data_IF_660349723060
#
_entry.id   IF_660349723060
#
_cell.length_a   1.000
_cell.length_b   1.000
_cell.length_c   1.000
_cell.angle_alpha   90.00
_cell.angle_beta   90.00
_cell.angle_gamma   90.00
#
_symmetry.space_group_name_H-M   'P 1'
#
loop_
_entity.id
_entity.type
_entity.pdbx_description
1 polymer ?
#
# COMPACT_ATOMS: atom_id res chain seq x y z
N UNK A 1 -8.79 -0.01 -9.89
CA UNK A 1 -10.23 0.19 -9.93
C UNK A 1 -10.83 -1.67 -10.46
N UNK A 2 -11.87 -2.19 -9.26
CA UNK A 2 -12.35 -2.89 -10.24
C UNK A 2 -13.70 -3.35 -10.11
N UNK A 3 -13.87 -3.90 -11.36
CA UNK A 3 -15.12 -3.60 -12.20
C UNK A 3 -15.39 -5.17 -13.03
N UNK A 4 -16.39 -5.72 -12.97
CA UNK A 4 -17.29 -6.69 -13.93
C UNK A 4 -17.28 -6.51 -14.84
N UNK A 5 -17.41 -7.61 -16.26
CA UNK A 5 -17.80 -7.43 -17.19
C UNK A 5 -18.98 -7.27 -17.87
N UNK A 6 -19.72 -8.00 -16.63
CA UNK A 6 -21.19 -8.13 -16.51
C UNK A 6 -21.95 -6.79 -16.36
N UNK A 7 -21.02 -6.16 -15.17
CA UNK A 7 -21.55 -4.31 -14.65
C UNK A 7 -20.32 -3.85 -14.62
N UNK A 8 -19.97 -3.42 -15.91
CA UNK A 8 -18.70 -2.12 -16.26
C UNK A 8 -18.78 -1.13 -15.44
N UNK A 9 -20.22 -0.26 -15.16
CA UNK A 9 -20.54 0.94 -14.56
C UNK A 9 -20.50 0.36 -13.21
N UNK A 10 -20.11 -0.74 -12.29
CA UNK A 10 -20.48 -1.04 -10.76
C UNK A 10 -18.95 -1.19 -10.48
N UNK A 11 -18.57 -0.10 -9.45
CA UNK A 11 -17.41 -0.23 -9.04
C UNK A 11 -17.16 -1.14 -7.74
N UNK A 12 -16.53 -2.67 -7.90
CA UNK A 12 -16.43 -3.16 -6.61
C UNK A 12 -15.24 -2.72 -5.90
N UNK A 13 -14.52 -2.00 -6.01
CA UNK A 13 -12.86 -1.90 -5.35
C UNK A 13 -12.35 -0.56 -6.12
N UNK A 14 -11.63 0.14 -4.90
CA UNK A 14 -10.58 1.48 -5.91
C UNK A 14 -9.27 1.44 -4.75
N UNK A 15 -8.65 2.14 -5.29
CA UNK A 15 -7.69 3.21 -4.65
C UNK A 15 -7.24 3.74 -5.35
N UNK A 16 -6.49 4.90 -4.29
CA UNK A 16 -6.24 6.28 -5.22
C UNK A 16 -4.53 6.14 -4.15
N UNK A 17 -3.28 6.78 -5.39
CA UNK A 17 -2.43 7.18 -5.45
C UNK A 17 -1.45 8.84 -4.83
N UNK A 18 -1.07 9.14 -4.30
CA UNK A 18 -0.74 10.40 -4.75
C UNK A 18 0.32 10.66 -3.93
N UNK A 19 1.63 11.53 -5.02
CA UNK A 19 2.50 12.10 -3.97
C UNK A 19 2.76 12.52 -2.85
N UNK A 20 3.85 12.10 -2.27
CA UNK A 20 4.14 12.81 -0.84
C UNK A 20 5.49 12.88 -0.36
N UNK A 21 5.47 13.23 0.67
CA UNK A 21 6.95 13.56 1.61
C UNK A 21 6.88 13.31 3.05
N UNK A 22 7.77 12.90 3.43
CA UNK A 22 8.01 12.46 4.94
C UNK A 22 8.66 13.31 5.31
N UNK A 23 8.87 13.95 6.32
CA UNK A 23 10.08 14.80 7.33
C UNK A 23 11.33 13.61 7.79
N UNK A 24 12.41 13.85 7.48
CA UNK A 24 13.28 12.55 7.87
C UNK A 24 12.61 12.05 9.63
N UNK A 25 13.00 13.42 10.45
CA UNK A 25 13.01 12.69 11.66
C UNK A 25 11.80 11.88 12.46
N UNK A 26 10.66 11.91 11.87
CA UNK A 26 9.39 10.80 11.78
C UNK A 26 9.76 9.37 11.23
N UNK A 27 10.62 9.21 10.56
CA UNK A 27 11.09 7.57 10.10
C UNK A 27 12.46 7.58 10.90
N UNK A 28 12.60 5.86 10.62
CA UNK A 28 14.14 5.25 10.86
C UNK A 28 14.95 5.41 10.26
N UNK A 29 16.11 5.40 10.54
CA UNK A 29 17.33 5.52 10.10
C UNK A 29 17.33 4.41 8.55
N UNK A 30 17.01 3.70 8.87
CA UNK A 30 16.93 2.58 7.78
C UNK A 30 15.43 3.13 6.60
N UNK A 31 14.91 3.87 7.34
CA UNK A 31 13.59 4.52 6.22
C UNK A 31 13.98 5.50 5.54
N UNK A 32 14.77 6.59 6.30
CA UNK A 32 15.05 7.69 5.68
C UNK A 32 16.22 7.88 4.54
N UNK A 33 17.83 7.02 4.87
CA UNK A 33 18.69 6.38 4.38
C UNK A 33 19.53 7.78 3.66
N UNK A 34 19.78 9.22 4.91
CA UNK A 34 20.38 9.80 4.47
C UNK A 34 19.46 11.35 4.07
N UNK A 35 18.62 10.97 3.45
CA UNK A 35 17.46 12.43 3.09
C UNK A 35 17.01 12.96 4.24
N UNK A 36 16.71 13.97 3.85
CA UNK A 36 16.06 15.33 4.85
C UNK A 36 15.01 15.14 4.55
N UNK A 37 14.07 14.93 3.50
CA UNK A 37 12.52 14.49 3.73
C UNK A 37 12.37 13.51 2.54
N UNK A 38 11.82 12.46 2.55
CA UNK A 38 11.61 11.47 1.99
C UNK A 38 10.55 11.26 0.85
N UNK A 39 10.80 11.34 -0.41
CA UNK A 39 9.68 10.85 -1.24
C UNK A 39 9.33 9.91 -1.54
N UNK A 40 7.59 9.72 -1.67
CA UNK A 40 7.11 8.34 -1.35
C UNK A 40 5.57 8.79 -2.08
N UNK A 41 4.65 7.97 -1.99
CA UNK A 41 3.17 7.41 -2.45
C UNK A 41 2.30 7.36 -1.26
N UNK A 42 1.07 8.03 -1.54
CA UNK A 42 0.30 8.19 0.22
C UNK A 42 -0.91 7.12 -0.49
N UNK A 43 -1.12 6.05 -0.32
CA UNK A 43 -1.99 5.43 -0.67
C UNK A 43 -3.42 6.46 0.16
N UNK A 44 -4.03 7.37 -0.40
CA UNK A 44 -5.42 8.38 -0.09
C UNK A 44 -6.41 7.37 0.00
N UNK A 45 -6.48 6.56 -0.57
CA UNK A 45 -8.02 5.81 -0.28
C UNK A 45 -8.21 4.21 -0.85
N UNK A 46 -8.49 3.47 -0.05
CA UNK A 46 -8.30 1.76 -0.25
C UNK A 46 -10.20 1.63 0.08
N UNK A 47 -10.69 1.02 -1.08
CA UNK A 47 -11.84 0.37 -0.53
C UNK A 47 -12.33 -0.56 -1.64
N UNK A 48 -13.05 -1.36 -0.59
CA UNK A 48 -13.85 -2.30 -1.47
C UNK A 48 -15.55 -2.44 -0.77
N UNK A 49 -15.92 -2.80 -1.86
CA UNK A 49 -17.40 -2.86 -1.86
C UNK A 49 -17.92 -3.98 -0.91
N UNK A 50 -18.43 -3.49 0.17
CA UNK A 50 -19.21 -4.11 1.20
C UNK A 50 -19.49 -5.45 0.99
N UNK A 51 -20.20 -6.11 -0.11
CA UNK A 51 -20.45 -7.24 -0.42
C UNK A 51 -19.47 -8.36 -0.91
N UNK A 52 -18.50 -7.85 -0.68
CA UNK A 52 -16.55 -8.75 -0.95
C UNK A 52 -15.96 -8.42 0.21
N UNK A 53 -16.70 -7.69 1.46
CA UNK A 53 -15.73 -7.76 2.40
C UNK A 53 -15.75 -8.91 3.17
N UNK A 54 -14.91 -9.30 3.90
CA UNK A 54 -14.22 -10.40 4.35
C UNK A 54 -14.01 -11.73 3.66
N UNK A 55 -13.81 -11.46 2.52
CA UNK A 55 -13.67 -12.67 1.43
C UNK A 55 -11.65 -12.79 1.27
N UNK A 56 -11.19 -11.62 1.91
CA UNK A 56 -10.04 -11.83 1.21
C UNK A 56 -8.88 -10.64 0.46
N UNK A 57 -10.27 -9.76 -0.38
CA UNK A 57 -10.03 -9.13 -1.50
C UNK A 57 -9.55 -7.84 -0.97
N UNK A 58 -9.35 -7.24 0.31
CA UNK A 58 -8.40 -6.39 0.77
C UNK A 58 -6.89 -6.54 0.67
N UNK A 59 -6.30 -8.17 1.10
CA UNK A 59 -4.78 -7.79 0.67
C UNK A 59 -4.59 -8.14 -0.80
N UNK A 60 -5.58 -8.64 -1.70
CA UNK A 60 -5.07 -8.49 -3.28
C UNK A 60 -5.62 -6.89 -4.07
N UNK A 61 -6.16 -6.04 -3.43
CA UNK A 61 -6.42 -4.92 -3.81
C UNK A 61 -5.19 -3.89 -3.18
N UNK A 62 -4.58 -4.49 -2.23
CA UNK A 62 -3.37 -3.63 -1.72
C UNK A 62 -1.93 -4.09 -2.90
N UNK A 63 -2.18 -5.72 -2.61
CA UNK A 63 -0.92 -6.05 -4.25
C UNK A 63 -1.86 -5.11 -5.56
N UNK A 64 -2.66 -5.58 -5.73
CA UNK A 64 -2.64 -4.24 -7.05
C UNK A 64 -1.98 -2.89 -6.93
N UNK A 65 -2.70 -2.53 -5.58
CA UNK A 65 -2.22 -0.76 -5.41
C UNK A 65 -0.74 -0.29 -4.97
N UNK A 66 0.14 -1.44 -4.24
CA UNK A 66 1.55 -1.40 -4.63
C UNK A 66 1.62 -2.14 -5.45
N UNK A 67 1.56 -2.45 -6.54
CA UNK A 67 2.17 -3.04 -7.92
C UNK A 67 2.25 -1.68 -8.69
N UNK A 68 1.27 -0.34 -8.57
CA UNK A 68 0.78 0.20 -9.01
C UNK A 68 2.06 1.71 -8.48
N UNK A 69 2.57 1.57 -7.32
CA UNK A 69 3.04 2.73 -6.40
C UNK A 69 4.53 2.29 -6.76
N UNK A 70 4.73 0.80 -7.38
CA UNK A 70 5.97 0.33 -8.00
C UNK A 70 6.42 0.35 -8.88
N UNK A 71 5.66 0.65 -9.91
CA UNK A 71 5.39 1.46 -11.51
C UNK A 71 5.57 2.76 -11.56
N UNK A 72 4.95 3.65 -10.34
CA UNK A 72 5.26 4.80 -10.60
C UNK A 72 6.66 5.35 -9.80
N UNK A 73 7.27 4.74 -8.92
CA UNK A 73 8.63 4.95 -8.61
C UNK A 73 9.13 4.45 -9.28
N UNK A 74 9.26 3.44 -10.31
CA UNK A 74 10.37 3.40 -11.18
C UNK A 74 10.51 5.02 -12.45
N UNK A 75 9.26 5.34 -12.56
CA UNK A 75 8.90 6.15 -13.66
C UNK A 75 9.60 7.82 -12.78
N UNK A 76 9.10 8.22 -11.52
CA UNK A 76 9.34 9.07 -10.70
C UNK A 76 9.54 9.11 -9.79
N UNK A 77 11.12 8.40 -9.25
CA UNK A 77 10.78 8.10 -8.42
C UNK A 77 10.16 7.67 -6.85
N UNK A 78 10.50 8.20 -5.66
CA UNK A 78 9.50 7.51 -4.65
C UNK A 78 10.45 6.27 -3.97
N UNK A 79 10.31 6.44 -2.41
CA UNK A 79 11.39 4.98 -1.78
C UNK A 79 9.84 4.67 -0.58
N UNK A 80 9.16 4.96 -0.70
CA UNK A 80 8.07 4.72 0.46
C UNK A 80 7.00 4.57 0.27
N UNK A 81 5.66 4.18 0.54
CA UNK A 81 4.17 4.20 0.30
C UNK A 81 4.06 4.15 1.70
N UNK A 82 3.04 5.62 2.07
CA UNK A 82 2.47 5.80 3.50
C UNK A 82 0.95 5.28 3.45
N UNK A 83 0.64 5.35 4.61
CA UNK A 83 -1.13 4.86 4.56
C UNK A 83 -1.33 5.49 5.70
N UNK A 84 -2.61 5.96 6.07
CA UNK A 84 -3.66 6.19 7.24
C UNK A 84 -4.47 5.46 7.49
N UNK A 85 -4.35 4.91 8.86
CA UNK A 85 -5.46 3.65 8.91
C UNK A 85 -6.45 4.70 9.66
N UNK A 86 -7.78 4.16 9.59
CA UNK A 86 -9.08 4.53 9.76
C UNK A 86 -9.32 4.56 11.42
N UNK A 87 -8.67 2.98 11.86
CA UNK A 87 -8.88 2.84 13.41
C UNK A 87 -8.14 1.83 13.14
N UNK A 88 -8.08 0.94 14.17
CA UNK A 88 -7.87 -0.10 14.97
C UNK A 88 -7.25 -1.51 13.84
N UNK A 89 -8.56 -1.89 13.93
CA UNK A 89 -9.03 -2.83 12.56
C UNK A 89 -8.12 -2.61 11.27
N UNK A 90 -8.01 -1.03 10.50
CA UNK A 90 -7.38 -0.93 9.31
C UNK A 90 -6.08 -1.10 9.50
N UNK A 91 -5.51 -0.41 11.21
CA UNK A 91 -4.37 -0.47 11.65
C UNK A 91 -3.46 -1.97 11.79
N UNK A 92 -3.98 -3.11 11.96
CA UNK A 92 -3.77 -4.45 12.25
C UNK A 92 -3.85 -4.97 10.78
N UNK A 93 -4.63 -4.68 10.08
CA UNK A 93 -4.48 -5.12 8.63
C UNK A 93 -3.33 -4.62 7.67
N UNK A 94 -3.20 -3.26 7.44
CA UNK A 94 -1.46 -2.95 7.71
C UNK A 94 -0.08 -3.28 8.24
N UNK A 95 -0.86 -3.54 9.81
CA UNK A 95 0.64 -4.58 10.23
C UNK A 95 0.89 -5.69 9.43
N UNK A 96 -0.30 -6.35 9.36
CA UNK A 96 -0.08 -7.88 8.79
C UNK A 96 0.54 -8.17 7.31
N UNK A 97 0.69 -6.92 6.31
CA UNK A 97 1.43 -6.85 5.08
C UNK A 97 2.79 -5.81 5.66
N UNK A 98 3.28 -5.89 7.16
CA UNK A 98 5.14 -5.52 7.20
C UNK A 98 4.82 -3.69 7.09
N UNK A 99 3.78 -3.12 7.42
CA UNK A 99 3.59 -2.03 7.29
C UNK A 99 4.06 -1.36 8.97
N UNK A 100 5.01 -0.29 9.32
CA UNK A 100 5.40 0.41 10.44
C UNK A 100 4.80 1.23 10.74
N UNK A 101 4.45 1.89 11.98
CA UNK A 101 4.29 3.25 12.42
C UNK A 101 5.27 3.68 12.63
N UNK A 102 4.85 5.32 11.52
CA UNK A 102 6.10 6.29 11.73
C UNK A 102 5.63 7.21 13.53
N UNK A 103 6.96 7.35 13.63
CA UNK A 103 6.99 8.67 15.11
C UNK A 103 6.02 9.40 15.27
N UNK A 104 5.50 9.64 16.23
CA UNK A 104 4.51 10.41 16.93
C UNK A 104 2.96 9.86 16.12
N UNK A 105 3.05 9.30 15.43
CA UNK A 105 1.62 9.04 15.00
C UNK A 105 1.68 7.32 14.96
N UNK A 106 0.66 7.26 15.48
CA UNK A 106 0.51 5.25 15.78
C UNK A 106 -0.59 4.70 14.18
N UNK A 107 -1.49 5.66 13.94
CA UNK A 107 -2.25 5.40 12.78
C UNK A 107 -1.64 5.43 11.00
N UNK A 108 -0.10 6.44 11.44
CA UNK A 108 0.58 6.46 10.02
C UNK A 108 1.18 5.06 9.66
N UNK A 109 1.02 4.58 8.51
CA UNK A 109 2.27 3.43 8.71
C UNK A 109 2.62 4.18 7.69
N UNK A 110 3.94 3.66 7.30
CA UNK A 110 5.04 3.27 5.80
C UNK A 110 5.43 1.68 5.51
N UNK A 111 5.89 1.82 4.36
CA UNK A 111 6.48 0.63 3.96
C UNK A 111 7.52 1.05 2.67
N UNK A 112 8.99 0.53 2.75
CA UNK A 112 9.74 0.83 1.64
C UNK A 112 9.84 0.26 0.79
N UNK A 113 9.70 0.62 0.05
CA UNK A 113 10.15 0.47 -1.72
C UNK A 113 10.36 -0.91 -2.14
N UNK A 114 11.36 -0.69 -1.69
CA UNK A 114 12.52 -2.24 -1.23
C UNK A 114 11.73 -3.59 -0.65
N UNK A 115 10.42 -3.19 0.17
CA UNK A 115 9.95 -4.01 0.98
C UNK A 115 8.81 -4.82 -0.02
N UNK A 116 7.69 -3.31 -0.60
CA UNK A 116 7.23 -3.67 -1.70
C UNK A 116 7.41 -4.70 -2.87
N UNK A 117 8.65 -4.27 -3.21
CA UNK A 117 9.16 -5.42 -4.50
C UNK A 117 9.35 -6.67 -4.19
N UNK A 118 9.52 -6.94 -2.85
CA UNK A 118 9.78 -8.00 -1.78
C UNK A 118 8.60 -8.69 -1.68
N UNK A 119 7.66 -7.77 -1.47
CA UNK A 119 6.17 -8.41 -1.03
C UNK A 119 5.27 -9.00 -2.36
N UNK A 120 5.36 -8.00 -3.31
CA UNK A 120 4.94 -8.64 -4.97
C UNK A 120 6.18 -9.90 -5.23
N UNK A 121 7.00 -10.25 -5.10
CA UNK A 121 7.31 -11.30 -5.74
C UNK A 121 6.71 -12.45 -4.65
N UNK A 122 6.62 -12.53 -3.58
CA UNK A 122 6.11 -13.53 -2.88
C UNK A 122 4.64 -13.53 -3.61
N UNK A 123 3.95 -12.76 -3.27
CA UNK A 123 2.50 -13.02 -3.93
C UNK A 123 2.23 -13.78 -5.50
N UNK A 124 3.47 -13.24 -6.24
CA UNK A 124 3.78 -13.90 -7.65
C UNK A 124 4.27 -15.43 -7.87
N UNK A 125 4.90 -16.09 -6.70
CA UNK A 125 5.20 -17.07 -6.34
C UNK A 125 4.36 -17.62 -6.17
N UNK A 126 3.69 -17.20 -5.15
CA UNK A 126 2.35 -17.96 -4.36
C UNK A 126 1.07 -18.38 -5.52
N UNK A 127 1.23 -17.41 -6.30
CA UNK A 127 0.13 -17.72 -7.39
C UNK A 127 0.56 -18.25 -8.80
N UNK A 128 1.70 -18.34 -8.86
CA UNK A 128 2.35 -19.04 -9.91
C UNK A 128 2.45 -20.68 -9.88
N UNK A 129 2.18 -21.45 -8.91
CA UNK A 129 2.00 -22.41 -8.24
C UNK A 129 0.24 -23.02 -8.02
N UNK A 130 -0.66 -22.08 -8.94
CA UNK A 130 -1.97 -22.52 -8.45
C UNK A 130 -1.99 -23.38 -10.02
N UNK A 131 -2.72 -24.88 -10.42
CA UNK A 131 -3.06 -25.51 -11.19
C UNK A 131 -3.99 -24.67 -11.61
#
# INVERSE_FOLDING_TARGET
MWVTAEAPERVWAYFSLAPTELARDVLSRGQSSGYTTIPGYLLARLAVHTELRGRGYGGQLLVDTLSGAAIAAEAGGGRLVVVDALDETAASFYRHYDFTPVKGNPHRFVLKMANVCRLLLGWLELNTYRP
#
